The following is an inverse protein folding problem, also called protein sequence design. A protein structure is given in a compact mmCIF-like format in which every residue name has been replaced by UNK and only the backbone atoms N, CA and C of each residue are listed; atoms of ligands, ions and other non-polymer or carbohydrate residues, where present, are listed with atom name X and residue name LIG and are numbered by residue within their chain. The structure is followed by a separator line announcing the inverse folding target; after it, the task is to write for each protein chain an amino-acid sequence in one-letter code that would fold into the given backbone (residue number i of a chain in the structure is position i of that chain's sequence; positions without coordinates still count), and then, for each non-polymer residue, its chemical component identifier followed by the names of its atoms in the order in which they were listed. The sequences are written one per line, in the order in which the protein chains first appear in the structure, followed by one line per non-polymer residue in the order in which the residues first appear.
data_IF_698471950813
#
_entry.id   IF_698471950813
#
_cell.length_a   1.000
_cell.length_b   1.000
_cell.length_c   1.000
_cell.angle_alpha   90.00
_cell.angle_beta   90.00
_cell.angle_gamma   90.00
#
_symmetry.space_group_name_H-M   'P 1'
#
loop_
_entity.id
_entity.type
_entity.pdbx_description
1 polymer ?
#
# COMPACT_ATOMS: atom_id res chain seq x y z
N UNK A 1 -48.35 -63.73 -34.66
CA UNK A 1 -48.32 -63.47 -36.20
C UNK A 1 -49.68 -62.46 -36.28
N UNK A 2 -49.98 -61.46 -36.74
CA UNK A 2 -50.50 -60.54 -37.20
C UNK A 2 -50.63 -58.83 -37.07
N UNK A 3 -49.57 -58.50 -37.91
CA UNK A 3 -50.10 -56.95 -38.12
C UNK A 3 -51.25 -57.07 -38.83
N UNK A 4 -51.96 -55.74 -38.08
CA UNK A 4 -53.02 -54.81 -38.78
C UNK A 4 -52.47 -53.19 -38.15
N UNK A 5 -52.29 -52.01 -38.85
CA UNK A 5 -52.49 -51.25 -39.84
C UNK A 5 -53.68 -50.41 -39.66
N UNK A 6 -52.90 -49.27 -39.61
CA UNK A 6 -53.96 -47.69 -40.40
C UNK A 6 -54.66 -47.08 -39.05
N UNK A 7 -54.84 -46.02 -38.38
CA UNK A 7 -54.89 -45.05 -38.73
C UNK A 7 -54.38 -43.29 -38.54
N UNK A 8 -53.50 -42.56 -39.60
CA UNK A 8 -53.16 -41.27 -39.29
C UNK A 8 -54.29 -40.39 -40.14
N UNK A 9 -54.27 -40.05 -38.41
CA UNK A 9 -54.97 -37.66 -39.12
C UNK A 9 -54.48 -37.22 -37.50
N UNK A 10 -53.68 -36.48 -37.43
CA UNK A 10 -54.18 -34.67 -37.61
C UNK A 10 -54.18 -34.25 -35.98
N UNK A 11 -53.22 -33.84 -35.77
CA UNK A 11 -52.95 -32.22 -35.18
C UNK A 11 -53.13 -31.38 -34.09
N UNK A 12 -52.60 -31.42 -33.18
CA UNK A 12 -52.81 -29.37 -33.06
C UNK A 12 -51.56 -29.09 -31.57
N UNK A 13 -51.20 -28.03 -31.95
CA UNK A 13 -50.89 -26.88 -30.50
C UNK A 13 -50.33 -27.88 -29.32
N UNK A 14 -49.01 -27.77 -29.29
CA UNK A 14 -49.33 -26.59 -28.02
C UNK A 14 -46.81 -26.34 -27.86
N UNK A 15 -46.79 -25.20 -28.87
CA UNK A 15 -45.36 -24.65 -28.17
C UNK A 15 -45.30 -24.43 -26.78
N UNK A 16 -44.43 -25.77 -26.50
CA UNK A 16 -43.97 -25.14 -25.11
C UNK A 16 -42.63 -24.48 -25.10
N UNK A 17 -42.78 -23.47 -24.99
CA UNK A 17 -41.81 -22.37 -24.61
C UNK A 17 -40.48 -22.52 -24.37
N UNK A 18 -39.32 -22.22 -25.20
CA UNK A 18 -38.13 -22.34 -24.62
C UNK A 18 -38.06 -21.44 -24.12
N UNK A 19 -38.74 -20.80 -22.66
CA UNK A 19 -38.27 -19.64 -21.49
C UNK A 19 -36.43 -19.96 -21.47
N UNK A 20 -35.67 -19.90 -22.59
CA UNK A 20 -34.41 -19.63 -21.89
C UNK A 20 -34.26 -18.45 -21.00
N UNK A 21 -34.71 -18.05 -19.36
CA UNK A 21 -34.68 -17.19 -19.11
C UNK A 21 -33.26 -16.71 -18.90
N UNK A 22 -32.65 -15.90 -19.66
CA UNK A 22 -31.19 -15.48 -19.59
C UNK A 22 -31.65 -14.65 -18.08
N UNK A 23 -31.16 -15.30 -17.25
CA UNK A 23 -30.67 -14.55 -16.05
C UNK A 23 -29.19 -14.05 -16.11
N UNK A 24 -29.81 -12.76 -16.26
CA UNK A 24 -28.43 -11.56 -15.88
C UNK A 24 -27.82 -12.16 -15.23
N UNK A 25 -26.52 -12.91 -14.74
CA UNK A 25 -25.65 -12.88 -13.70
C UNK A 25 -25.28 -11.72 -13.54
N UNK A 26 -25.72 -10.73 -12.93
CA UNK A 26 -24.79 -9.71 -12.22
C UNK A 26 -24.02 -10.28 -11.54
N UNK A 27 -22.43 -9.96 -11.59
CA UNK A 27 -21.47 -10.00 -10.96
C UNK A 27 -21.82 -9.42 -9.86
N UNK A 28 -21.87 -9.66 -8.34
CA UNK A 28 -21.69 -9.05 -7.33
C UNK A 28 -20.28 -7.70 -7.54
N UNK A 29 -20.96 -6.43 -7.06
CA UNK A 29 -19.89 -4.99 -7.10
C UNK A 29 -18.49 -5.48 -6.38
N UNK A 30 -17.70 -5.39 -7.16
CA UNK A 30 -16.02 -5.74 -6.60
C UNK A 30 -16.05 -4.85 -5.11
N UNK A 31 -15.40 -5.42 -4.45
CA UNK A 31 -15.54 -5.37 -2.75
C UNK A 31 -14.49 -3.66 -2.87
N UNK A 32 -14.99 -2.80 -1.94
CA UNK A 32 -14.75 -1.73 -1.80
C UNK A 32 -12.95 -1.79 -1.49
N UNK A 33 -12.14 -0.96 -2.09
CA UNK A 33 -10.67 -0.82 -2.81
C UNK A 33 -10.07 -0.92 -0.81
N UNK A 34 -9.06 -1.67 -0.30
CA UNK A 34 -9.11 -2.19 1.10
C UNK A 34 -8.78 -0.23 1.50
N UNK A 35 -9.07 0.10 2.74
CA UNK A 35 -8.44 1.50 3.46
C UNK A 35 -6.82 1.68 3.01
N UNK A 36 -6.91 2.84 2.45
CA UNK A 36 -5.02 3.31 2.02
C UNK A 36 -4.90 3.44 3.40
N UNK A 37 -4.18 3.16 4.40
CA UNK A 37 -3.72 3.34 5.10
C UNK A 37 -2.57 4.58 5.17
N UNK A 38 -3.14 5.34 5.30
CA UNK A 38 -2.74 6.97 5.20
C UNK A 38 -1.71 6.78 6.22
N UNK A 39 -0.24 6.76 5.83
CA UNK A 39 0.69 7.39 7.16
C UNK A 39 0.73 8.74 7.44
N UNK A 40 0.06 9.65 8.65
CA UNK A 40 0.17 10.70 9.03
C UNK A 40 1.19 11.58 8.20
N UNK A 41 0.39 12.67 7.20
CA UNK A 41 1.62 13.80 7.18
C UNK A 41 2.79 13.94 7.84
N UNK A 42 2.57 14.36 9.27
CA UNK A 42 4.17 14.25 10.09
C UNK A 42 5.10 13.43 9.95
N UNK A 43 4.20 11.62 9.92
CA UNK A 43 5.56 10.70 10.01
C UNK A 43 6.45 10.90 8.53
N UNK A 44 5.38 11.24 7.35
CA UNK A 44 6.27 11.61 6.35
C UNK A 44 7.26 12.23 6.46
N UNK A 45 6.79 13.25 6.48
CA UNK A 45 7.88 14.35 6.98
C UNK A 45 9.08 13.98 8.03
N UNK A 46 9.08 13.53 8.83
CA UNK A 46 9.51 12.92 9.78
C UNK A 46 10.38 12.06 9.18
N UNK A 47 9.83 10.94 8.53
CA UNK A 47 10.96 10.08 7.53
C UNK A 47 11.97 10.88 6.59
N UNK A 48 10.97 11.41 6.00
CA UNK A 48 11.77 12.34 4.74
C UNK A 48 12.97 13.21 5.46
N UNK A 49 13.01 14.20 6.40
CA UNK A 49 13.58 15.00 7.01
C UNK A 49 14.69 13.88 7.89
N UNK A 50 14.56 12.94 8.69
CA UNK A 50 15.33 11.54 8.68
C UNK A 50 16.17 10.97 8.04
N UNK A 51 15.83 10.58 6.92
CA UNK A 51 16.78 10.23 6.13
C UNK A 51 17.78 11.13 5.15
N UNK A 52 17.17 12.26 4.73
CA UNK A 52 18.37 13.29 4.32
C UNK A 52 19.38 13.88 5.36
N UNK A 53 18.80 14.17 6.65
CA UNK A 53 19.52 14.61 7.59
C UNK A 53 20.84 13.53 7.94
N UNK A 54 20.42 12.17 8.23
CA UNK A 54 21.07 10.91 8.34
C UNK A 54 22.41 10.81 7.11
N UNK A 55 22.05 10.84 5.86
CA UNK A 55 22.79 10.57 5.04
C UNK A 55 23.40 11.72 4.93
N UNK A 56 23.28 12.55 4.90
CA UNK A 56 24.49 14.05 4.94
C UNK A 56 25.58 13.99 5.78
N UNK A 57 24.93 13.85 7.23
CA UNK A 57 25.58 13.47 8.55
C UNK A 57 26.66 12.30 8.10
N UNK A 58 26.35 11.02 7.75
CA UNK A 58 26.77 9.87 7.52
C UNK A 58 28.04 10.43 6.46
N UNK A 59 27.59 10.80 5.68
CA UNK A 59 28.74 10.86 4.48
C UNK A 59 29.54 11.90 4.53
N UNK A 60 28.97 12.77 5.21
CA UNK A 60 30.23 13.60 6.17
C UNK A 60 31.62 13.17 7.09
N UNK A 61 30.93 12.03 7.94
CA UNK A 61 31.65 11.37 9.28
C UNK A 61 32.76 10.43 8.04
N UNK A 62 31.99 9.71 7.33
CA UNK A 62 32.67 8.54 6.26
C UNK A 62 34.04 9.75 5.51
N UNK A 63 33.35 11.00 5.24
CA UNK A 63 34.17 11.56 4.46
C UNK A 63 35.75 12.05 5.19
N UNK A 64 35.46 12.29 6.48
CA UNK A 64 36.38 12.88 7.22
C UNK A 64 37.16 11.83 8.32
N UNK A 65 36.60 10.66 8.28
CA UNK A 65 37.31 9.68 9.06
C UNK A 65 36.93 9.51 10.40
N UNK A 66 35.45 9.77 10.41
CA UNK A 66 35.43 10.10 12.06
C UNK A 66 34.65 8.26 12.01
N UNK A 67 34.38 7.98 13.26
CA UNK A 67 34.02 6.90 13.70
C UNK A 67 32.54 6.90 13.41
N UNK A 68 32.01 5.50 12.79
CA UNK A 68 30.49 5.55 13.07
C UNK A 68 29.52 5.80 14.24
N UNK A 69 29.23 7.11 14.26
CA UNK A 69 28.70 8.16 15.71
C UNK A 69 27.25 8.10 15.44
N UNK A 70 26.18 7.83 14.48
CA UNK A 70 24.84 8.33 14.62
C UNK A 70 24.18 8.87 15.74
N UNK A 71 23.73 8.33 16.54
CA UNK A 71 23.31 8.49 18.10
C UNK A 71 24.18 9.67 18.83
N UNK A 72 24.95 9.94 18.52
CA UNK A 72 25.93 10.93 19.69
C UNK A 72 25.64 12.26 18.91
N UNK A 73 25.11 12.21 17.36
CA UNK A 73 24.92 13.29 16.91
C UNK A 73 24.02 14.52 17.44
N UNK A 74 24.09 16.19 17.11
CA UNK A 74 23.26 16.57 17.49
C UNK A 74 21.77 16.72 16.50
N UNK A 75 21.88 16.12 15.63
CA UNK A 75 20.78 16.01 14.63
C UNK A 75 19.79 15.01 15.42
N UNK A 76 20.21 13.86 15.64
CA UNK A 76 20.07 12.54 16.07
C UNK A 76 18.61 13.28 17.46
N UNK A 77 19.40 13.94 18.08
CA UNK A 77 18.44 14.70 19.33
C UNK A 77 17.68 15.86 19.53
N UNK A 78 18.00 16.50 18.64
CA UNK A 78 17.10 18.19 18.35
C UNK A 78 16.46 17.66 17.36
N UNK A 79 16.27 16.69 15.99
CA UNK A 79 15.43 15.96 15.40
C UNK A 79 14.70 17.46 14.57
N UNK A 80 15.64 18.01 13.83
CA UNK A 80 15.02 19.20 13.16
C UNK A 80 13.64 19.03 12.02
N UNK A 81 13.35 20.31 11.54
CA UNK A 81 12.31 20.23 10.46
C UNK A 81 10.90 19.57 11.31
N UNK A 82 11.20 19.85 12.76
CA UNK A 82 9.61 19.60 13.13
C UNK A 82 8.50 20.75 12.72
N UNK A 83 7.60 20.10 12.34
CA UNK A 83 6.04 21.70 12.24
C UNK A 83 5.31 20.78 13.72
N UNK A 84 5.20 21.80 14.27
CA UNK A 84 4.05 21.69 15.34
C UNK A 84 2.51 21.40 14.87
N UNK A 85 2.31 22.42 13.90
CA UNK A 85 1.18 22.51 12.91
C UNK A 85 0.52 20.72 12.21
N UNK A 86 1.15 20.12 12.43
CA UNK A 86 1.33 18.50 11.68
C UNK A 86 1.03 17.45 12.77
N UNK A 87 0.97 18.24 14.17
CA UNK A 87 0.57 17.16 15.27
C UNK A 87 1.77 17.02 16.10
N UNK A 88 1.63 16.22 17.23
CA UNK A 88 2.22 16.02 18.47
C UNK A 88 4.12 15.68 17.97
N UNK A 89 4.86 16.44 18.99
CA UNK A 89 6.16 15.80 18.72
C UNK A 89 6.85 14.79 18.89
N UNK A 90 6.64 14.15 20.01
CA UNK A 90 6.80 12.62 19.97
C UNK A 90 6.78 11.56 18.99
N UNK A 91 5.61 11.39 17.77
CA UNK A 91 5.26 10.44 17.02
C UNK A 91 6.86 11.02 15.34
N UNK A 92 6.95 12.86 15.40
CA UNK A 92 7.26 12.89 14.98
C UNK A 92 8.87 12.45 15.03
N UNK A 93 9.53 12.42 16.25
CA UNK A 93 10.90 12.31 16.67
C UNK A 93 11.12 10.32 16.43
N UNK A 94 10.13 10.38 16.89
CA UNK A 94 10.52 8.72 16.45
C UNK A 94 10.97 8.18 15.56
N UNK A 95 10.23 8.04 14.65
CA UNK A 95 9.97 8.37 12.81
C UNK A 95 11.65 8.92 12.41
N UNK A 96 11.67 10.14 12.62
CA UNK A 96 12.69 10.95 12.63
C UNK A 96 14.05 10.42 12.35
N UNK A 97 13.94 9.84 13.97
CA UNK A 97 15.35 9.22 14.63
C UNK A 97 15.07 7.88 13.69
N UNK A 98 14.94 6.71 13.73
CA UNK A 98 14.61 5.60 12.75
C UNK A 98 14.81 6.08 11.58
N UNK A 99 14.39 6.59 10.67
CA UNK A 99 15.10 7.50 9.19
C UNK A 99 16.30 8.01 9.40
N UNK A 100 16.69 8.41 10.50
CA UNK A 100 17.99 9.22 10.93
C UNK A 100 19.02 8.27 10.76
N UNK A 101 18.83 6.64 11.30
CA UNK A 101 19.97 6.54 11.70
C UNK A 101 20.02 5.06 10.11
N UNK A 102 18.94 5.04 9.57
CA UNK A 102 18.69 4.31 7.88
C UNK A 102 19.77 5.53 7.31
N UNK A 103 19.20 6.75 7.35
CA UNK A 103 19.95 7.74 5.95
C UNK A 103 21.55 7.73 6.62
N UNK A 104 21.59 7.61 8.16
CA UNK A 104 23.24 7.62 7.85
C UNK A 104 23.86 6.73 8.10
N UNK A 105 23.21 5.19 8.62
CA UNK A 105 23.76 4.10 7.54
C UNK A 105 24.40 4.11 5.94
N UNK A 106 23.24 4.61 4.98
CA UNK A 106 23.68 4.78 3.75
C UNK A 106 24.75 6.14 3.40
N UNK A 107 24.83 6.65 3.95
CA UNK A 107 25.48 8.09 3.85
C UNK A 107 27.12 7.43 4.47
N UNK A 108 27.67 6.70 5.36
CA UNK A 108 28.55 6.01 5.76
C UNK A 108 28.74 5.33 5.13
N UNK A 109 28.26 4.47 4.64
CA UNK A 109 29.27 2.91 3.94
C UNK A 109 29.39 3.14 2.39
N UNK A 110 29.30 4.60 1.50
CA UNK A 110 28.86 4.88 0.40
C UNK A 110 30.31 5.36 -0.37
N UNK A 111 31.67 5.07 1.12
CA UNK A 111 32.88 5.79 0.74
C UNK A 111 33.47 4.49 -0.08
#
# INVERSE_FOLDING_TARGET
MKLNRVVLTAASSLFLFAGLGCAKHYAPPPPPPPPIAQVPPLVQLAEHNGVETGRSDGARAAKSGAPYDARRTRAFHDCPGYDPHLGPFEPYRNAFRDAYLRGYDQGYRRR
#
